data_IF_033147078100
#
_entry.id   IF_033147078100
#
_cell.length_a   1.000
_cell.length_b   1.000
_cell.length_c   1.000
_cell.angle_alpha   90.00
_cell.angle_beta   90.00
_cell.angle_gamma   90.00
#
_symmetry.space_group_name_H-M   'P 1'
#
loop_
_entity.id
_entity.type
_entity.pdbx_description
1 polymer ?
#
# COMPACT_ATOMS: atom_id res chain seq x y z
N UNK A 1 -12.83 -50.56 -24.85
CA UNK A 1 -12.76 -49.72 -25.91
C UNK A 1 -13.37 -48.68 -25.63
N UNK A 2 -12.32 -47.93 -26.58
CA UNK A 2 -11.91 -46.37 -26.29
C UNK A 2 -13.58 -45.73 -26.72
N UNK A 3 -12.92 -43.83 -26.01
CA UNK A 3 -13.26 -42.84 -27.11
C UNK A 3 -13.95 -41.93 -25.51
N UNK A 4 -12.88 -40.94 -25.37
CA UNK A 4 -12.29 -39.31 -25.73
C UNK A 4 -13.40 -38.12 -26.07
N UNK A 5 -13.71 -37.42 -25.29
CA UNK A 5 -13.46 -36.04 -25.43
C UNK A 5 -13.46 -34.98 -24.65
N UNK A 6 -12.08 -34.53 -24.12
CA UNK A 6 -12.07 -32.88 -24.13
C UNK A 6 -12.63 -32.49 -23.34
N UNK A 7 -11.49 -31.57 -21.76
CA UNK A 7 -10.32 -30.89 -22.06
C UNK A 7 -10.34 -29.57 -22.13
N UNK A 8 -10.30 -28.73 -20.80
CA UNK A 8 -9.68 -27.22 -21.03
C UNK A 8 -9.15 -27.04 -19.66
N UNK A 9 -8.01 -27.68 -19.20
CA UNK A 9 -7.61 -27.61 -17.63
C UNK A 9 -6.47 -26.84 -18.37
N UNK A 10 -6.88 -24.94 -18.00
CA UNK A 10 -5.65 -24.09 -17.85
C UNK A 10 -4.48 -24.49 -16.67
N UNK A 11 -3.52 -25.36 -17.02
CA UNK A 11 -3.04 -25.26 -15.98
C UNK A 11 -1.99 -24.07 -16.91
N UNK A 12 -1.78 -23.33 -16.15
CA UNK A 12 -0.56 -22.26 -16.58
C UNK A 12 0.56 -22.11 -15.48
N UNK A 13 1.54 -23.23 -16.05
CA UNK A 13 2.38 -23.92 -15.39
C UNK A 13 3.51 -22.75 -15.01
N UNK A 14 3.74 -21.89 -13.94
CA UNK A 14 4.33 -21.22 -13.66
C UNK A 14 5.42 -21.49 -13.30
N UNK A 15 6.58 -21.87 -14.28
CA UNK A 15 8.30 -21.91 -14.13
C UNK A 15 8.12 -20.88 -13.41
N UNK A 16 8.22 -21.15 -11.67
CA UNK A 16 9.35 -20.62 -10.44
C UNK A 16 10.95 -20.79 -10.71
N UNK A 17 11.00 -19.94 -12.21
CA UNK A 17 12.85 -19.45 -11.99
C UNK A 17 13.09 -19.40 -10.51
N UNK A 18 13.80 -19.62 -10.10
CA UNK A 18 14.36 -19.13 -8.34
C UNK A 18 14.75 -17.62 -8.63
N UNK A 19 13.92 -16.64 -8.32
CA UNK A 19 14.22 -15.40 -8.06
C UNK A 19 14.50 -14.90 -6.65
N UNK A 20 16.07 -15.24 -6.57
CA UNK A 20 15.95 -15.01 -4.56
C UNK A 20 16.07 -13.64 -4.24
N UNK A 21 14.76 -13.90 -3.54
CA UNK A 21 14.03 -12.69 -2.58
C UNK A 21 14.98 -11.87 -2.56
N UNK A 22 14.63 -9.99 -3.21
CA UNK A 22 14.91 -9.05 -2.35
C UNK A 22 15.20 -8.90 -1.46
N UNK A 23 16.36 -8.88 -0.42
CA UNK A 23 16.07 -8.18 1.06
C UNK A 23 15.88 -7.06 1.41
N UNK A 24 15.43 -7.19 2.41
CA UNK A 24 14.84 -5.50 2.42
C UNK A 24 15.72 -5.11 2.89
N UNK A 25 16.80 -5.16 3.92
CA UNK A 25 17.68 -4.40 4.02
C UNK A 25 19.24 -5.25 3.65
N UNK A 26 20.26 -4.74 3.22
CA UNK A 26 21.51 -5.09 2.57
C UNK A 26 22.73 -4.47 3.17
N UNK A 27 23.70 -5.10 3.53
CA UNK A 27 25.10 -4.15 3.55
C UNK A 27 25.97 -5.15 2.79
N UNK A 28 26.42 -4.16 1.44
CA UNK A 28 27.64 -4.61 1.05
C UNK A 28 28.86 -3.51 1.68
N UNK A 29 30.13 -4.65 1.93
CA UNK A 29 31.12 -3.27 2.38
C UNK A 29 32.43 -4.01 1.95
N UNK A 30 33.37 -3.14 2.23
CA UNK A 30 34.86 -3.67 1.55
C UNK A 30 35.45 -2.43 2.53
N UNK A 31 36.42 -3.39 3.44
CA UNK A 31 37.32 -2.69 4.37
C UNK A 31 38.89 -3.34 3.88
N UNK A 32 39.90 -2.13 4.36
CA UNK A 32 40.85 -2.59 3.82
C UNK A 32 41.92 -2.37 5.09
N UNK A 33 42.95 -3.36 5.20
CA UNK A 33 43.76 -3.02 6.31
C UNK A 33 44.98 -3.84 6.41
N UNK A 34 45.94 -3.81 5.82
CA UNK A 34 46.87 -4.41 5.10
C UNK A 34 46.12 -5.34 4.03
N UNK A 35 45.24 -6.31 4.40
CA UNK A 35 44.60 -6.86 3.05
C UNK A 35 43.07 -6.08 2.97
N UNK A 36 42.45 -6.39 1.53
CA UNK A 36 41.24 -6.50 1.23
C UNK A 36 40.37 -7.25 1.79
N UNK A 37 39.12 -7.37 2.24
CA UNK A 37 38.62 -8.16 2.86
C UNK A 37 36.53 -7.30 2.14
N UNK A 38 36.17 -8.14 1.34
CA UNK A 38 34.69 -7.82 1.35
C UNK A 38 33.56 -8.82 1.85
N UNK A 39 32.38 -8.33 2.33
CA UNK A 39 31.15 -8.66 2.51
C UNK A 39 30.06 -8.30 2.49
N UNK A 40 28.87 -9.08 2.22
CA UNK A 40 27.64 -9.24 1.79
C UNK A 40 26.85 -9.47 2.77
N UNK A 41 25.59 -9.07 3.23
CA UNK A 41 24.58 -9.73 4.21
C UNK A 41 23.68 -8.85 4.54
N UNK A 42 22.74 -9.76 5.00
CA UNK A 42 21.17 -8.99 4.51
C UNK A 42 20.49 -8.99 6.16
N UNK A 43 19.75 -8.59 6.47
CA UNK A 43 18.66 -7.87 7.59
C UNK A 43 16.89 -7.99 7.22
N UNK A 44 16.63 -8.13 8.52
CA UNK A 44 14.82 -8.15 8.29
C UNK A 44 14.61 -6.95 8.73
N UNK A 45 15.25 -6.41 9.68
CA UNK A 45 14.58 -4.92 10.51
C UNK A 45 15.74 -4.02 10.06
N UNK A 46 15.36 -2.51 9.53
CA UNK A 46 16.08 -1.35 10.08
C UNK A 46 16.53 -1.30 10.85
N UNK A 47 16.68 -1.24 11.95
CA UNK A 47 17.15 -1.53 13.32
C UNK A 47 18.52 -2.12 13.20
N UNK A 48 18.23 -3.56 13.08
CA UNK A 48 19.51 -3.92 13.23
C UNK A 48 20.75 -3.93 11.92
N UNK A 49 20.05 -3.52 10.68
CA UNK A 49 20.55 -2.83 9.54
C UNK A 49 21.64 -2.01 9.81
N UNK A 50 21.11 -0.72 10.45
CA UNK A 50 21.72 0.03 10.95
C UNK A 50 22.63 -0.26 12.07
N UNK A 51 22.19 -1.01 13.01
CA UNK A 51 22.94 -1.72 14.17
C UNK A 51 24.64 -2.16 13.16
N UNK A 52 24.35 -2.97 12.34
CA UNK A 52 25.43 -3.13 11.63
C UNK A 52 26.83 -2.28 11.38
N UNK A 53 26.21 -1.28 11.07
CA UNK A 53 27.50 0.13 10.94
C UNK A 53 28.33 0.56 12.40
N UNK A 54 27.36 -0.37 13.30
CA UNK A 54 28.43 0.21 14.73
C UNK A 54 29.51 -0.23 14.89
N UNK A 55 31.07 0.44 15.41
CA UNK A 55 32.36 -0.32 15.25
C UNK A 55 32.12 -2.24 16.04
N UNK A 56 31.59 -2.22 16.82
CA UNK A 56 31.58 -3.47 17.63
C UNK A 56 31.09 -4.50 16.39
N UNK A 57 30.21 -4.32 15.30
CA UNK A 57 29.54 -4.93 14.74
C UNK A 57 30.45 -5.39 13.66
N UNK A 58 31.36 -3.96 13.15
CA UNK A 58 32.04 -4.18 11.68
C UNK A 58 33.23 -5.42 12.13
N UNK A 59 33.57 -5.04 13.08
CA UNK A 59 34.70 -5.98 14.15
C UNK A 59 34.45 -7.23 13.90
N UNK A 60 33.42 -7.79 14.05
CA UNK A 60 32.57 -8.91 13.88
C UNK A 60 32.19 -10.03 12.84
N UNK A 61 32.63 -8.79 11.71
CA UNK A 61 32.21 -9.11 10.52
C UNK A 61 33.36 -9.12 9.22
N UNK A 62 34.22 -8.30 9.92
CA UNK A 62 35.35 -7.96 8.93
C UNK A 62 36.79 -8.26 10.20
N UNK A 63 37.30 -9.29 9.96
CA UNK A 63 38.26 -9.70 11.00
C UNK A 63 39.53 -8.58 10.60
N UNK A 64 39.51 -7.78 9.37
CA UNK A 64 40.66 -6.90 9.32
C UNK A 64 40.08 -5.43 9.62
N UNK A 65 38.96 -5.00 10.04
CA UNK A 65 38.56 -4.10 10.68
C UNK A 65 39.09 -3.07 11.75
N UNK A 66 39.38 -2.33 11.68
CA UNK A 66 40.02 -1.26 12.75
C UNK A 66 39.71 0.02 12.75
N UNK A 67 40.13 0.71 13.98
CA UNK A 67 39.32 2.45 13.51
C UNK A 67 40.27 3.09 12.51
N UNK A 68 41.27 2.58 12.57
CA UNK A 68 42.50 2.62 11.04
C UNK A 68 42.15 2.71 9.66
N UNK A 69 41.37 1.41 10.02
CA UNK A 69 41.36 0.41 8.20
C UNK A 69 40.36 1.52 7.43
N UNK A 70 40.67 1.36 6.47
CA UNK A 70 39.35 2.43 5.22
C UNK A 70 38.46 1.80 4.96
N UNK A 71 37.21 1.86 5.59
CA UNK A 71 36.19 1.20 5.01
C UNK A 71 35.41 1.40 4.55
N UNK A 72 34.53 0.93 3.17
CA UNK A 72 33.55 1.83 2.53
C UNK A 72 32.30 0.79 2.50
N UNK A 73 30.68 0.90 2.78
CA UNK A 73 30.05 0.32 3.18
C UNK A 73 28.50 0.90 2.16
N UNK A 74 27.96 -0.15 1.80
CA UNK A 74 26.42 0.35 1.42
C UNK A 74 25.89 -0.43 2.16
N UNK A 75 24.77 0.45 2.69
CA UNK A 75 23.24 -0.01 2.97
C UNK A 75 22.26 -0.11 2.22
N UNK A 76 21.76 -1.00 0.90
CA UNK A 76 20.54 -0.92 0.49
C UNK A 76 19.21 -1.17 1.67
N UNK A 77 18.61 0.05 1.24
CA UNK A 77 17.22 0.38 2.67
C UNK A 77 16.53 0.54 1.58
N UNK A 78 16.06 -1.10 1.25
CA UNK A 78 14.48 -1.20 1.22
C UNK A 78 14.23 -0.71 -0.55
N UNK A 79 15.58 -1.05 -1.00
CA UNK A 79 15.89 -0.82 -2.50
C UNK A 79 16.37 0.81 -2.79
N UNK A 80 16.78 1.47 -1.37
CA UNK A 80 17.85 2.86 -2.19
C UNK A 80 19.50 2.55 -1.00
N UNK A 81 20.46 2.66 -2.25
CA UNK A 81 21.43 2.42 -1.74
C UNK A 81 21.93 3.67 -1.14
N UNK A 82 21.98 3.43 0.30
CA UNK A 82 23.21 4.81 1.23
C UNK A 82 24.46 4.20 0.95
N UNK A 83 25.30 5.08 0.92
CA UNK A 83 26.97 4.54 1.69
C UNK A 83 27.42 5.10 2.87
N UNK A 84 28.40 4.67 3.39
CA UNK A 84 28.72 4.93 4.87
C UNK A 84 30.53 5.00 4.15
N UNK A 85 31.41 5.74 4.27
CA UNK A 85 32.77 5.37 4.25
C UNK A 85 33.90 5.81 5.66
N UNK A 86 34.95 5.62 5.74
CA UNK A 86 35.75 5.67 6.42
C UNK A 86 37.06 6.09 5.13
N UNK A 87 37.87 7.33 5.06
CA UNK A 87 39.23 6.92 4.64
C UNK A 87 40.42 5.71 5.81
N UNK A 88 41.80 5.92 4.54
CA UNK A 88 42.54 5.12 6.22
C UNK A 88 42.96 5.93 6.85
N UNK A 89 43.32 5.65 8.18
CA UNK A 89 43.66 6.44 9.37
C UNK A 89 42.65 7.87 9.47
N UNK A 90 41.40 7.48 9.15
CA UNK A 90 40.48 9.12 10.10
C UNK A 90 39.31 8.43 10.31
N UNK A 91 38.95 9.51 11.18
CA UNK A 91 37.64 9.65 11.96
C UNK A 91 36.63 9.85 11.72
N UNK A 92 36.76 10.71 10.34
CA UNK A 92 35.81 11.34 9.48
C UNK A 92 34.72 10.26 8.60
N UNK A 93 33.31 10.01 8.93
CA UNK A 93 32.61 9.05 8.41
C UNK A 93 31.73 10.11 7.30
N UNK A 94 32.01 9.70 5.75
CA UNK A 94 30.78 10.41 5.05
C UNK A 94 30.03 9.28 4.46
N UNK A 95 28.82 9.81 4.69
CA UNK A 95 27.41 9.99 4.35
C UNK A 95 26.91 10.20 3.26
N UNK A 96 26.76 9.14 2.21
CA UNK A 96 26.05 9.70 0.73
C UNK A 96 24.57 9.16 0.64
N UNK A 97 24.06 9.63 -0.18
CA UNK A 97 22.59 8.60 -0.97
C UNK A 97 23.04 9.29 -2.64
N UNK A 98 23.72 8.74 -3.43
CA UNK A 98 24.18 9.24 -4.46
C UNK A 98 22.85 9.33 -5.59
N UNK A 99 21.55 8.36 -5.55
CA UNK A 99 20.37 9.15 -6.40
C UNK A 99 19.92 9.86 -5.83
N UNK A 100 19.93 10.82 -5.09
CA UNK A 100 20.01 12.06 -4.44
C UNK A 100 20.96 13.10 -4.37
N UNK A 101 22.17 13.02 -4.39
CA UNK A 101 23.16 14.04 -4.34
C UNK A 101 23.34 14.13 -2.90
N UNK A 102 23.44 13.52 -2.11
CA UNK A 102 23.51 13.93 -0.21
C UNK A 102 25.16 13.50 -0.08
N UNK A 103 25.57 14.19 0.37
CA UNK A 103 26.57 13.80 1.18
C UNK A 103 27.02 14.66 1.93
N UNK A 104 27.21 14.34 2.94
CA UNK A 104 27.38 14.89 4.79
C UNK A 104 28.91 14.03 4.91
N UNK A 105 29.40 14.91 6.08
CA UNK A 105 30.88 14.55 6.47
C UNK A 105 30.72 14.76 7.96
N UNK A 106 31.09 13.68 9.19
CA UNK A 106 31.33 13.75 10.09
C UNK A 106 32.09 13.74 10.68
N UNK A 107 33.02 14.76 11.41
CA UNK A 107 34.16 14.43 11.75
C UNK A 107 34.70 14.43 13.90
N UNK A 108 34.60 12.99 14.25
CA UNK A 108 34.58 13.03 15.96
C UNK A 108 35.83 12.72 16.23
N UNK A 109 36.18 13.06 17.55
CA UNK A 109 37.60 12.36 18.05
C UNK A 109 37.82 10.81 17.88
N UNK A 110 36.72 9.94 17.99
CA UNK A 110 36.95 8.30 17.38
C UNK A 110 35.97 8.89 16.55
N UNK A 111 35.91 7.59 16.01
CA UNK A 111 34.83 6.53 14.73
C UNK A 111 33.45 6.88 15.02
N UNK A 112 33.48 6.12 16.52
CA UNK A 112 32.03 6.55 17.50
C UNK A 112 31.31 7.89 17.53
N UNK A 113 32.29 8.73 18.00
CA UNK A 113 32.05 10.13 18.03
C UNK A 113 31.57 10.65 16.80
N UNK A 114 31.85 10.22 15.97
CA UNK A 114 31.54 10.26 14.46
C UNK A 114 29.75 9.88 13.63
N UNK A 115 29.76 8.90 14.07
CA UNK A 115 28.71 8.24 14.37
C UNK A 115 27.68 8.35 15.20
N UNK A 116 27.67 8.92 16.54
CA UNK A 116 27.03 9.67 17.21
C UNK A 116 26.51 11.16 16.48
N UNK A 117 27.28 12.23 16.26
CA UNK A 117 27.50 13.18 15.28
C UNK A 117 26.77 13.00 13.90
N UNK A 118 26.25 11.95 13.72
CA UNK A 118 25.69 11.28 12.39
C UNK A 118 24.50 11.46 12.92
N UNK A 119 24.18 10.54 13.82
CA UNK A 119 22.72 10.40 14.55
C UNK A 119 22.26 11.18 14.82
N UNK A 120 23.17 12.23 15.63
CA UNK A 120 22.20 13.72 16.01
C UNK A 120 21.78 14.61 15.25
N UNK A 121 22.72 14.59 14.07
CA UNK A 121 22.45 15.59 13.36
C UNK A 121 21.05 14.73 12.10
N UNK A 122 20.57 13.33 12.24
CA UNK A 122 19.76 13.02 11.53
C UNK A 122 18.38 13.01 12.47
N UNK A 123 18.87 13.20 13.57
CA UNK A 123 17.77 13.47 14.93
C UNK A 123 17.42 15.21 14.65
N UNK A 124 18.26 15.84 14.42
CA UNK A 124 17.95 17.39 14.76
C UNK A 124 18.09 17.98 13.67
N UNK A 125 19.03 18.45 12.69
CA UNK A 125 18.91 18.97 11.57
C UNK A 125 18.67 18.22 10.11
N UNK A 126 18.93 16.70 10.10
CA UNK A 126 18.35 16.24 8.89
C UNK A 126 16.81 16.08 8.56
N UNK A 127 16.11 16.59 9.29
CA UNK A 127 14.87 17.02 8.15
C UNK A 127 14.53 17.24 6.93
N UNK A 128 15.26 17.89 5.84
CA UNK A 128 15.24 17.93 4.41
C UNK A 128 15.96 16.59 4.02
N UNK A 129 17.13 15.87 4.61
CA UNK A 129 17.16 15.05 4.09
C UNK A 129 16.98 13.65 4.22
N UNK A 130 16.17 13.35 5.84
CA UNK A 130 15.18 12.30 5.49
C UNK A 130 14.06 12.74 4.73
N UNK A 131 12.77 13.95 4.54
CA UNK A 131 12.10 14.42 3.63
C UNK A 131 12.27 13.86 2.04
N UNK A 132 13.54 13.91 1.78
CA UNK A 132 14.45 13.56 0.55
C UNK A 132 14.37 12.03 0.33
N UNK A 133 14.71 11.23 1.51
CA UNK A 133 14.99 9.92 1.67
C UNK A 133 13.81 9.23 1.75
N UNK A 134 12.64 9.57 2.47
CA UNK A 134 11.31 9.27 2.60
C UNK A 134 10.78 9.18 1.21
N UNK A 135 10.66 10.08 0.66
CA UNK A 135 10.08 10.54 -0.54
C UNK A 135 10.45 10.13 -1.79
N UNK A 136 11.84 9.52 -1.68
CA UNK A 136 12.97 8.39 -3.33
C UNK A 136 12.10 6.76 -2.49
N UNK A 137 12.13 6.54 -1.07
CA UNK A 137 11.59 5.53 -1.09
C UNK A 137 10.25 5.13 -1.58
N UNK A 138 9.36 6.09 -0.95
CA UNK A 138 7.93 6.05 -2.30
C UNK A 138 7.92 5.51 -3.43
N UNK A 139 9.05 5.96 -4.04
CA UNK A 139 9.67 5.88 -5.39
C UNK A 139 10.19 4.51 -5.88
N UNK A 140 11.08 3.88 -5.09
CA UNK A 140 12.24 3.18 -5.52
C UNK A 140 11.84 1.55 -4.48
N UNK A 141 10.96 1.75 -3.40
CA UNK A 141 10.53 0.75 -2.43
C UNK A 141 9.01 -0.02 -2.60
N UNK A 142 9.06 -1.32 -3.23
CA UNK A 142 7.98 -1.81 -3.51
C UNK A 142 6.99 -1.92 -2.20
N UNK A 143 7.44 -2.37 -1.34
CA UNK A 143 6.60 -2.14 0.05
C UNK A 143 6.76 -1.14 1.13
N UNK A 144 6.95 0.20 0.56
CA UNK A 144 6.19 1.10 1.59
C UNK A 144 5.20 1.64 2.26
N UNK A 145 4.99 1.72 3.73
CA UNK A 145 4.02 1.56 4.10
C UNK A 145 3.05 2.56 4.37
N UNK A 146 3.71 4.01 3.26
CA UNK A 146 3.21 4.97 3.57
C UNK A 146 2.60 4.93 2.21
N UNK A 147 3.12 4.95 0.90
CA UNK A 147 2.94 5.34 -0.68
C UNK A 147 3.35 4.41 -1.33
N UNK A 148 2.99 4.63 -2.54
CA UNK A 148 4.08 4.03 -3.58
C UNK A 148 3.64 2.56 -4.11
N UNK A 149 3.14 1.78 -3.53
CA UNK A 149 2.67 0.29 -3.87
C UNK A 149 0.88 0.50 -3.58
N UNK A 150 -0.22 -0.86 -3.69
CA UNK A 150 -1.18 -1.18 -3.69
C UNK A 150 -1.38 -1.36 -2.27
N UNK A 151 -0.83 -1.53 -1.70
CA UNK A 151 -0.46 -2.19 0.00
C UNK A 151 -0.53 -1.19 1.02
N UNK A 152 0.13 0.56 0.47
CA UNK A 152 0.29 1.23 1.57
C UNK A 152 -0.70 2.11 2.13
N UNK A 153 -0.43 2.84 2.84
CA UNK A 153 -1.35 3.47 3.50
C UNK A 153 -1.59 4.45 2.53
N UNK A 154 -1.58 5.35 1.66
CA UNK A 154 -2.16 5.76 0.25
C UNK A 154 -2.65 5.18 -0.41
N UNK A 155 -2.40 4.07 -1.16
CA UNK A 155 -3.16 2.89 -1.73
C UNK A 155 -4.37 2.25 -1.10
N UNK A 156 -4.28 2.21 -0.05
CA UNK A 156 -5.84 1.64 0.22
C UNK A 156 -6.31 2.42 0.76
N UNK A 157 -6.45 4.25 1.06
CA UNK A 157 -7.17 5.06 1.16
C UNK A 157 -7.94 5.51 -0.61
N UNK A 158 -7.01 5.27 -1.56
CA UNK A 158 -7.20 5.23 -2.88
C UNK A 158 -8.12 4.34 -3.02
N UNK A 159 -8.11 3.02 -3.00
CA UNK A 159 -8.77 1.70 -3.25
C UNK A 159 -10.66 1.80 -2.54
N UNK A 160 -10.40 2.17 -1.20
CA UNK A 160 -11.68 2.79 -0.52
C UNK A 160 -12.72 3.57 -0.37
N UNK A 161 -11.72 5.02 -1.15
CA UNK A 161 -12.95 6.02 -1.75
C UNK A 161 -13.28 5.18 -3.14
N UNK A 162 -12.72 4.69 -3.73
CA UNK A 162 -13.38 4.98 -5.39
C UNK A 162 -14.39 3.15 -4.92
N UNK A 163 -14.05 2.00 -3.98
CA UNK A 163 -15.38 1.36 -3.70
C UNK A 163 -16.70 1.93 -2.97
N UNK A 164 -16.32 2.65 -2.04
CA UNK A 164 -17.32 3.20 -1.54
C UNK A 164 -18.59 4.05 -2.85
N UNK A 165 -17.78 4.67 -3.89
CA UNK A 165 -18.19 5.21 -4.55
C UNK A 165 -18.59 4.51 -5.77
N UNK A 166 -18.44 3.46 -6.03
CA UNK A 166 -18.36 2.32 -7.18
C UNK A 166 -19.54 0.89 -6.96
N UNK A 167 -18.51 0.19 -5.91
CA UNK A 167 -18.85 -1.41 -5.72
C UNK A 167 -20.44 -1.28 -5.02
N UNK A 168 -20.33 -0.54 -4.07
CA UNK A 168 -22.43 -0.04 -3.57
C UNK A 168 -23.52 0.41 -4.09
N UNK A 169 -22.43 1.12 -5.49
CA UNK A 169 -23.75 1.78 -6.50
C UNK A 169 -24.64 0.69 -7.28
N UNK A 170 -23.55 -0.30 -7.88
CA UNK A 170 -23.43 -0.72 -9.08
C UNK A 170 -24.79 -2.07 -8.33
N UNK A 171 -24.85 -2.80 -7.54
CA UNK A 171 -25.60 -3.21 -6.55
C UNK A 171 -27.48 -2.85 -6.79
N UNK A 172 -27.49 -1.78 -7.46
CA UNK A 172 -29.14 -1.03 -7.11
C UNK A 172 -29.42 -0.89 -5.81
N UNK A 173 -28.92 -0.19 -4.85
CA UNK A 173 -30.51 -0.38 -3.56
C UNK A 173 -31.59 -0.13 -4.44
N UNK A 174 -32.19 -0.87 -4.18
CA UNK A 174 -33.65 0.03 -4.58
C UNK A 174 -34.64 -0.07 -3.17
N UNK A 175 -35.33 1.34 -2.71
CA UNK A 175 -36.82 1.38 -1.71
C UNK A 175 -37.75 0.91 -1.98
N UNK A 176 -38.15 -0.16 -1.78
CA UNK A 176 -39.72 0.08 -1.80
C UNK A 176 -40.31 1.70 -1.54
N UNK A 177 -41.21 2.07 -1.52
CA UNK A 177 -41.89 3.37 -1.35
C UNK A 177 -41.93 2.86 0.53
N UNK A 178 -42.00 3.86 0.94
CA UNK A 178 -42.68 4.05 2.75
C UNK A 178 -41.76 2.93 3.82
N UNK A 179 -40.80 2.28 3.26
CA UNK A 179 -39.84 1.66 4.35
C UNK A 179 -39.27 2.61 5.36
N UNK A 180 -39.06 2.69 6.67
CA UNK A 180 -37.70 3.07 7.27
C UNK A 180 -36.55 2.22 6.99
N UNK A 181 -35.51 3.05 6.90
CA UNK A 181 -34.38 2.32 6.20
C UNK A 181 -33.57 2.64 7.24
N UNK A 182 -33.09 1.44 8.20
CA UNK A 182 -32.41 1.13 9.29
C UNK A 182 -31.08 1.76 8.61
N UNK A 183 -30.01 2.69 9.61
CA UNK A 183 -28.43 2.53 9.46
C UNK A 183 -27.83 1.06 9.13
N UNK A 184 -26.68 0.81 8.42
CA UNK A 184 -25.82 -0.43 8.54
C UNK A 184 -24.56 -0.37 9.32
N UNK A 185 -23.99 -1.07 10.13
CA UNK A 185 -23.46 -1.53 10.42
C UNK A 185 -22.27 -2.66 9.64
N UNK A 186 -21.17 -2.26 8.83
CA UNK A 186 -20.20 -3.25 7.74
C UNK A 186 -19.15 -3.95 8.63
N UNK A 187 -19.02 -5.18 8.48
CA UNK A 187 -17.36 -5.39 8.78
C UNK A 187 -16.75 -6.33 7.60
N UNK A 188 -15.91 -6.70 7.58
CA UNK A 188 -14.92 -7.22 6.36
C UNK A 188 -13.51 -7.80 6.39
N UNK A 189 -13.21 -8.81 5.82
CA UNK A 189 -11.89 -9.33 5.68
C UNK A 189 -11.38 -8.97 4.41
N UNK A 190 -10.37 -8.45 4.37
CA UNK A 190 -9.39 -8.69 3.26
C UNK A 190 -7.79 -9.04 3.31
N UNK A 191 -7.65 -9.85 2.27
CA UNK A 191 -6.32 -10.74 2.06
C UNK A 191 -5.86 -9.81 0.86
N UNK A 192 -4.66 -9.49 0.80
CA UNK A 192 -3.60 -9.15 -0.93
C UNK A 192 -2.30 -9.32 -0.36
N UNK A 193 -2.22 -10.08 -1.55
CA UNK A 193 -0.84 -10.70 -1.83
C UNK A 193 -0.35 -10.41 -3.54
N UNK A 194 0.55 -9.61 -3.41
CA UNK A 194 1.89 -9.10 -3.74
C UNK A 194 2.80 -9.44 -3.76
N UNK A 195 3.41 -9.83 -5.12
CA UNK A 195 5.02 -10.10 -5.72
C UNK A 195 5.38 -9.14 -6.23
N UNK A 196 6.21 -7.94 -5.69
CA UNK A 196 7.03 -7.02 -6.11
C UNK A 196 8.45 -6.93 -6.11
N UNK A 197 9.21 -6.96 -7.21
CA UNK A 197 10.72 -7.11 -7.18
C UNK A 197 11.28 -8.20 -6.27
N UNK A 198 10.72 -9.25 -6.45
CA UNK A 198 11.02 -10.57 -6.19
C UNK A 198 10.65 -11.07 -4.45
N UNK A 199 9.97 -10.39 -4.07
CA UNK A 199 9.43 -10.04 -2.69
C UNK A 199 7.96 -10.27 -2.52
N UNK A 200 7.62 -11.11 -1.67
CA UNK A 200 6.01 -11.49 -1.52
C UNK A 200 5.53 -10.19 -0.21
N UNK A 201 4.70 -9.48 -0.43
CA UNK A 201 3.73 -8.42 0.05
C UNK A 201 2.67 -9.12 0.61
N UNK A 202 2.15 -9.47 1.45
CA UNK A 202 1.32 -9.98 2.38
C UNK A 202 0.27 -9.14 3.27
N UNK A 203 -1.13 -8.31 2.96
CA UNK A 203 -1.44 -7.40 3.59
C UNK A 203 -3.39 -7.99 3.98
N UNK A 204 -3.52 -7.72 5.58
CA UNK A 204 -4.73 -8.65 6.07
C UNK A 204 -5.19 -7.02 6.40
N UNK A 205 -6.10 -6.74 5.90
CA UNK A 205 -7.20 -5.81 6.46
C UNK A 205 -8.53 -6.29 6.92
N UNK A 206 -8.77 -5.42 8.16
CA UNK A 206 -10.66 -5.45 9.16
C UNK A 206 -11.46 -4.02 8.52
N UNK A 207 -12.10 -3.79 7.46
CA UNK A 207 -12.50 -2.46 6.72
C UNK A 207 -13.96 -2.82 8.17
N UNK A 208 -14.13 -1.75 9.13
CA UNK A 208 -15.12 -1.78 9.59
C UNK A 208 -15.84 -0.36 9.28
N UNK A 209 -17.48 -0.59 8.66
CA UNK A 209 -18.41 0.76 8.30
C UNK A 209 -19.58 0.51 8.86
N UNK A 210 -19.94 2.40 8.82
CA UNK A 210 -21.45 2.80 9.39
C UNK A 210 -21.77 3.80 8.25
N UNK A 211 -23.20 3.37 7.93
CA UNK A 211 -24.19 4.44 7.02
C UNK A 211 -25.22 4.52 7.42
N UNK A 212 -24.82 5.66 7.55
CA UNK A 212 -26.45 6.05 7.65
C UNK A 212 -26.97 6.66 6.54
N UNK A 213 -28.52 6.34 6.28
CA UNK A 213 -29.23 6.67 5.19
C UNK A 213 -30.38 7.56 5.37
N UNK A 214 -30.93 8.04 4.60
CA UNK A 214 -31.50 9.33 4.63
C UNK A 214 -33.32 8.00 4.46
N UNK A 215 -33.91 8.73 5.06
CA UNK A 215 -35.33 8.41 5.24
C UNK A 215 -36.08 9.28 4.26
N UNK A 216 -35.45 10.28 3.45
CA UNK A 216 -36.35 10.79 2.20
C UNK A 216 -35.99 10.21 1.02
N UNK A 217 -34.49 9.93 0.92
CA UNK A 217 -34.01 9.57 -0.29
C UNK A 217 -33.29 8.45 0.07
N UNK A 218 -33.11 6.75 0.71
CA UNK A 218 -32.52 5.60 0.79
C UNK A 218 -31.11 6.09 -0.17
N UNK A 219 -31.04 5.88 -1.34
CA UNK A 219 -29.94 6.16 -2.45
C UNK A 219 -28.89 7.32 -1.48
N UNK A 220 -29.01 8.45 -0.51
CA UNK A 220 -28.24 9.25 -0.25
C UNK A 220 -27.91 8.27 1.56
N UNK A 221 -26.33 8.74 1.43
CA UNK A 221 -26.07 7.68 2.07
C UNK A 221 -24.64 7.95 2.52
N UNK A 222 -24.75 8.83 3.75
CA UNK A 222 -23.20 8.85 4.82
C UNK A 222 -22.73 7.80 5.12
N UNK A 223 -21.44 7.44 4.04
CA UNK A 223 -20.59 6.55 4.68
C UNK A 223 -19.46 6.76 5.63
N UNK A 224 -19.31 5.88 7.37
CA UNK A 224 -18.28 6.43 7.95
C UNK A 224 -17.19 5.20 7.72
N UNK A 225 -16.21 5.11 7.69
CA UNK A 225 -15.17 3.66 7.75
C UNK A 225 -14.03 4.20 8.09
N UNK A 226 -13.90 2.76 8.62
CA UNK A 226 -12.80 2.56 10.16
C UNK A 226 -11.40 1.21 9.28
N UNK A 227 -10.72 1.29 8.13
CA UNK A 227 -9.92 0.44 7.61
C UNK A 227 -9.05 0.22 9.12
N UNK A 228 -8.70 -0.97 9.50
CA UNK A 228 -7.42 -1.15 9.70
C UNK A 228 -6.39 -2.04 9.36
N UNK A 229 -5.49 -2.32 9.31
CA UNK A 229 -4.93 -3.81 8.29
C UNK A 229 -3.12 -3.54 9.11
N UNK A 230 -2.58 -5.16 8.92
CA UNK A 230 -0.76 -5.55 8.97
C UNK A 230 -0.50 -5.74 7.25
N UNK A 231 0.55 -5.41 7.38
CA UNK A 231 1.25 -5.63 5.97
C UNK A 231 2.79 -6.57 6.53
N UNK A 232 3.03 -7.76 5.76
CA UNK A 232 4.38 -8.37 6.19
C UNK A 232 4.71 -8.67 4.89
N UNK A 233 6.21 -8.33 4.99
CA UNK A 233 7.25 -8.01 3.56
C UNK A 233 8.20 -8.92 4.66
N UNK A 234 8.63 -9.85 3.96
CA UNK A 234 10.51 -10.70 4.55
C UNK A 234 10.26 -10.65 5.73
N UNK A 235 9.26 -11.16 6.37
CA UNK A 235 9.03 -11.18 8.01
C UNK A 235 8.93 -10.01 8.45
N UNK A 236 9.49 -8.76 7.94
CA UNK A 236 8.63 -6.92 8.08
C UNK A 236 7.62 -6.89 8.68
N UNK A 237 7.31 -5.97 9.26
CA UNK A 237 5.72 -5.89 9.89
C UNK A 237 5.43 -4.16 9.86
N UNK A 238 4.29 -3.76 9.08
CA UNK A 238 3.88 -2.38 9.41
C UNK A 238 2.20 -2.98 9.34
N UNK A 239 1.91 -1.46 9.71
CA UNK A 239 0.41 -1.41 10.38
C UNK A 239 0.05 -0.39 10.35
N UNK A 240 -1.22 -0.20 9.57
CA UNK A 240 -1.98 1.02 9.30
C UNK A 240 -3.45 1.14 9.81
N UNK A 241 -3.80 2.35 9.95
CA UNK A 241 -5.36 2.74 10.79
C UNK A 241 -5.59 3.82 9.95
N UNK A 242 -6.56 3.78 9.27
CA UNK A 242 -7.78 5.12 8.50
C UNK A 242 -9.37 5.54 8.97
N UNK A 243 -9.53 6.87 8.77
CA UNK A 243 -10.80 6.78 9.14
C UNK A 243 -10.87 7.78 7.90
N UNK A 244 -12.03 7.00 7.25
CA UNK A 244 -12.71 7.96 5.72
C UNK A 244 -14.14 8.38 6.31
N UNK A 245 -14.88 9.50 5.60
CA UNK A 245 -16.18 9.74 5.28
C UNK A 245 -16.69 9.74 3.74
N UNK A 246 -17.42 9.05 2.84
CA UNK A 246 -17.67 9.59 1.91
C UNK A 246 -19.54 9.76 2.01
N UNK A 247 -19.95 10.88 0.78
CA UNK A 247 -21.62 11.02 0.69
C UNK A 247 -22.01 10.97 -0.02
N UNK A 248 -22.82 10.03 -0.68
CA UNK A 248 -23.61 9.40 -2.02
C UNK A 248 -24.74 10.61 -1.97
N UNK A 249 -24.36 11.20 -3.20
CA UNK A 249 -25.28 12.16 -3.73
C UNK A 249 -25.83 11.63 -5.13
N UNK A 250 -27.24 11.15 -4.93
CA UNK A 250 -27.50 10.54 -6.39
C UNK A 250 -28.22 12.13 -6.72
N UNK A 251 -27.84 12.15 -8.28
CA UNK A 251 -27.83 13.21 -9.31
C UNK A 251 -29.19 12.86 -9.78
N UNK A 252 -29.39 11.55 -10.12
CA UNK A 252 -31.01 11.08 -11.02
C UNK A 252 -30.61 9.04 -10.23
N UNK A 253 -31.43 8.50 -10.67
CA UNK A 253 -32.08 6.90 -11.22
C UNK A 253 -30.74 6.54 -11.52
N UNK A 254 -30.04 6.90 -12.61
CA UNK A 254 -28.72 5.95 -13.30
C UNK A 254 -27.32 6.65 -12.99
N UNK A 255 -27.14 8.32 -12.04
CA UNK A 255 -25.84 8.85 -11.73
C UNK A 255 -25.89 9.03 -10.38
N UNK A 256 -24.48 8.72 -9.81
CA UNK A 256 -24.22 9.17 -8.34
C UNK A 256 -23.34 9.88 -8.18
N UNK A 257 -22.86 10.96 -7.61
CA UNK A 257 -21.47 11.69 -6.97
C UNK A 257 -21.23 11.02 -5.83
N UNK A 258 -20.16 10.74 -5.73
CA UNK A 258 -20.28 10.29 -4.31
C UNK A 258 -18.08 11.48 -4.10
N UNK A 259 -18.38 12.37 -3.31
CA UNK A 259 -17.66 12.59 -2.20
C UNK A 259 -17.03 12.56 -1.37
N UNK A 260 -15.46 12.16 -0.90
CA UNK A 260 -15.14 11.53 0.26
C UNK A 260 -13.57 12.19 0.50
N UNK A 261 -13.47 12.15 1.95
CA UNK A 261 -12.49 12.52 3.00
C UNK A 261 -11.93 11.38 3.09
N UNK A 262 -10.48 11.02 3.79
CA UNK A 262 -9.93 9.96 4.73
C UNK A 262 -8.93 10.89 5.14
N UNK A 263 -8.26 10.19 6.35
CA UNK A 263 -7.06 10.70 7.05
C UNK A 263 -6.55 9.27 7.55
N UNK A 264 -5.35 8.73 7.79
CA UNK A 264 -4.86 7.46 7.75
C UNK A 264 -3.23 7.98 8.60
N UNK A 265 -3.29 6.75 9.46
CA UNK A 265 -1.42 6.71 9.69
C UNK A 265 -0.93 5.07 9.42
N UNK A 266 0.58 5.02 8.76
CA UNK A 266 0.71 4.01 8.80
C UNK A 266 2.28 3.71 9.55
N UNK A 267 2.76 2.73 10.22
CA UNK A 267 3.91 2.84 10.57
C UNK A 267 4.49 1.11 10.86
N UNK A 268 5.99 1.34 10.73
CA UNK A 268 6.62 0.07 11.14
C UNK A 268 8.03 0.53 11.28
N UNK A 269 8.25 -0.16 12.51
CA UNK A 269 9.23 -0.61 13.20
C UNK A 269 10.79 -1.07 12.67
N UNK A 270 10.15 -2.69 12.02
CA UNK A 270 11.36 -3.33 11.33
C UNK A 270 11.35 -2.49 9.97
N UNK A 271 10.57 -1.69 9.58
CA UNK A 271 10.75 -1.29 8.03
C UNK A 271 11.13 0.79 8.15
N UNK A 272 11.70 1.08 9.10
CA UNK A 272 11.96 2.29 10.04
C UNK A 272 11.32 3.13 9.41
N UNK A 273 9.99 3.35 9.52
CA UNK A 273 9.20 4.14 8.68
C UNK A 273 7.60 4.70 8.80
N UNK A 274 7.37 5.87 9.51
CA UNK A 274 6.24 6.42 9.75
C UNK A 274 5.43 7.24 8.98
N UNK A 275 4.33 7.37 8.75
CA UNK A 275 3.77 8.29 8.45
C UNK A 275 1.81 8.84 8.61
N UNK A 276 1.82 9.75 8.14
CA UNK A 276 -0.06 10.10 8.12
C UNK A 276 -0.16 11.19 6.37
N UNK A 277 -1.33 10.38 6.17
CA UNK A 277 -1.65 11.00 4.74
C UNK A 277 -3.39 11.36 5.05
N UNK A 278 -3.51 12.43 3.86
CA UNK A 278 -5.00 12.78 4.10
C UNK A 278 -5.09 12.90 2.44
N UNK A 279 -6.87 12.68 2.35
CA UNK A 279 -7.46 12.36 1.10
C UNK A 279 -8.06 13.09 0.80
N UNK A 280 -9.10 13.56 -0.26
CA UNK A 280 -10.46 14.10 -0.46
C UNK A 280 -10.26 13.52 -2.27
N UNK A 281 -11.42 13.04 -2.46
CA UNK A 281 -11.36 12.59 -4.03
C UNK A 281 -13.41 12.80 -4.06
N UNK A 282 -13.87 12.74 -5.44
CA UNK A 282 -14.91 12.70 -6.18
C UNK A 282 -14.71 11.62 -6.99
N UNK A 283 -16.05 10.62 -6.70
CA UNK A 283 -16.24 9.43 -7.47
C UNK A 283 -17.15 9.86 -7.85
N UNK A 284 -17.65 9.20 -9.38
CA UNK A 284 -18.53 9.42 -10.23
C UNK A 284 -19.02 8.63 -10.98
N UNK A 285 -20.30 7.90 -10.88
CA UNK A 285 -20.98 6.70 -11.14
C UNK A 285 -21.63 6.60 -11.96
N UNK A 286 -22.18 5.97 -13.35
CA UNK A 286 -23.30 5.65 -13.98
C UNK A 286 -23.54 4.44 -14.23
N UNK A 287 -24.96 4.05 -13.84
CA UNK A 287 -25.48 3.05 -14.48
C UNK A 287 -26.58 2.56 -15.38
N UNK A 288 -26.29 1.97 -16.16
CA UNK A 288 -27.30 1.32 -17.61
C UNK A 288 -27.91 0.06 -16.91
N UNK A 289 -29.40 -0.19 -16.32
CA UNK A 289 -29.96 -1.06 -16.07
C UNK A 289 -30.65 -1.70 -17.12
N UNK A 290 -30.75 -2.80 -17.16
CA UNK A 290 -31.46 -4.04 -18.07
C UNK A 290 -32.34 -5.11 -17.63
N UNK A 291 -33.25 -5.50 -18.30
CA UNK A 291 -34.05 -6.46 -17.63
C UNK A 291 -33.30 -7.64 -16.93
N UNK A 292 -31.79 -8.00 -17.73
CA UNK A 292 -31.06 -9.13 -16.95
C UNK A 292 -29.87 -9.15 -16.40
N UNK A 293 -29.46 -7.77 -16.61
CA UNK A 293 -27.95 -7.29 -16.41
C UNK A 293 -27.87 -5.95 -15.63
N UNK A 294 -26.76 -5.59 -15.11
CA UNK A 294 -26.42 -3.70 -15.39
C UNK A 294 -24.95 -3.64 -15.80
N UNK A 295 -24.72 -2.28 -16.59
CA UNK A 295 -23.49 -2.28 -16.93
C UNK A 295 -23.53 -0.67 -16.01
N UNK A 296 -22.18 -0.76 -15.11
CA UNK A 296 -21.79 0.31 -14.04
C UNK A 296 -20.71 0.86 -15.08
N UNK A 297 -20.43 2.13 -14.72
CA UNK A 297 -19.10 2.99 -15.22
C UNK A 297 -18.76 4.02 -13.79
N UNK A 298 -17.61 3.50 -13.41
CA UNK A 298 -17.16 4.61 -12.37
C UNK A 298 -16.12 5.21 -13.09
N UNK A 299 -15.99 6.56 -12.82
CA UNK A 299 -14.72 7.41 -12.69
C UNK A 299 -14.11 8.09 -11.32
N UNK A 300 -12.87 8.07 -10.67
CA UNK A 300 -12.46 8.92 -9.61
C UNK A 300 -11.55 9.56 -10.31
N UNK A 301 -11.71 11.07 -9.71
CA UNK A 301 -10.24 11.61 -9.37
C UNK A 301 -10.16 12.19 -7.63
N UNK A 302 -8.95 11.95 -7.13
CA UNK A 302 -8.64 12.40 -5.88
C UNK A 302 -7.31 12.94 -5.69
N UNK A 303 -7.30 13.44 -4.47
CA UNK A 303 -5.42 14.35 -4.12
C UNK A 303 -4.79 13.67 -2.89
N UNK A 304 -4.21 12.95 -2.80
CA UNK A 304 -3.62 12.60 -1.45
C UNK A 304 -2.17 12.99 -1.56
N UNK A 305 -2.10 13.87 -0.08
CA UNK A 305 -1.00 13.67 0.62
C UNK A 305 -0.49 13.42 1.73
N UNK A 306 1.03 13.29 2.06
CA UNK A 306 1.57 13.12 3.71
C UNK A 306 1.12 14.53 4.24
N UNK A 307 1.23 14.57 5.65
CA UNK A 307 1.44 15.48 6.57
C UNK A 307 2.77 15.57 7.03
N UNK A 308 3.08 16.62 7.68
CA UNK A 308 3.54 16.55 8.10
C UNK A 308 3.70 15.84 9.89
N UNK A 309 4.79 14.58 10.04
CA UNK A 309 4.94 13.98 10.79
C UNK A 309 6.34 14.54 12.30
N UNK A 310 5.53 14.78 13.50
CA UNK A 310 6.62 14.65 14.13
C UNK A 310 6.65 13.82 15.63
N UNK A 311 7.55 13.30 15.71
CA UNK A 311 7.36 11.89 16.36
C UNK A 311 8.87 11.94 17.53
N UNK A 312 8.68 12.37 18.74
CA UNK A 312 10.04 12.61 19.27
C UNK A 312 10.65 13.65 19.16
N UNK A 313 12.08 13.17 18.56
CA UNK A 313 12.94 14.31 18.12
C UNK A 313 12.77 14.41 16.60
N UNK A 314 12.28 13.54 16.12
CA UNK A 314 12.21 13.59 14.49
C UNK A 314 10.71 14.27 14.10
N UNK A 315 11.40 15.03 13.19
CA UNK A 315 10.32 15.90 12.48
C UNK A 315 10.61 15.58 10.94
N UNK A 316 9.40 15.07 10.11
CA UNK A 316 9.37 14.75 8.96
C UNK A 316 8.30 14.80 8.29
N UNK A 317 8.07 15.70 6.85
CA UNK A 317 7.41 15.90 5.47
C UNK A 317 7.71 15.38 4.63
N UNK A 318 7.54 14.09 3.73
CA UNK A 318 8.45 13.99 2.79
C UNK A 318 7.40 14.82 1.69
N UNK A 319 6.49 15.08 1.67
CA UNK A 319 5.99 16.29 0.81
C UNK A 319 5.43 15.32 -0.77
N UNK A 320 5.27 14.07 -0.45
CA UNK A 320 4.58 12.85 -1.31
C UNK A 320 3.04 13.40 -1.57
N UNK A 321 2.70 14.02 -2.75
CA UNK A 321 1.32 14.50 -2.94
C UNK A 321 1.15 13.72 -4.37
N UNK A 322 -0.11 13.43 -4.59
CA UNK A 322 -0.50 13.08 -6.04
C UNK A 322 -1.97 12.97 -6.44
N UNK A 323 -2.08 13.56 -7.54
CA UNK A 323 -3.36 13.14 -8.01
C UNK A 323 -3.92 11.98 -8.53
N UNK A 324 -4.33 11.34 -8.54
CA UNK A 324 -5.39 10.04 -8.82
C UNK A 324 -6.57 9.89 -9.49
N UNK A 325 -6.43 9.25 -10.58
CA UNK A 325 -7.26 8.68 -11.54
C UNK A 325 -7.71 7.12 -11.17
N UNK A 326 -9.04 6.57 -10.98
CA UNK A 326 -9.58 5.60 -10.96
C UNK A 326 -10.72 5.13 -11.59
N UNK A 327 -10.75 4.30 -12.45
CA UNK A 327 -12.16 4.25 -13.59
C UNK A 327 -12.20 2.95 -13.38
N UNK A 328 -13.62 2.24 -13.75
CA UNK A 328 -13.76 1.07 -13.50
C UNK A 328 -15.11 0.63 -14.68
N UNK A 329 -15.35 -0.26 -15.16
CA UNK A 329 -16.68 -1.13 -15.99
C UNK A 329 -16.67 -2.22 -15.18
N UNK A 330 -18.24 -2.38 -14.69
CA UNK A 330 -18.64 -3.48 -13.71
C UNK A 330 -19.81 -4.23 -14.40
N UNK A 331 -19.86 -5.49 -15.38
CA UNK A 331 -20.72 -5.82 -15.23
C UNK A 331 -21.64 -6.87 -14.41
N UNK A 332 -22.89 -6.37 -13.89
CA UNK A 332 -23.47 -7.11 -13.00
C UNK A 332 -24.90 -8.24 -13.46
N UNK A 333 -25.04 -9.35 -12.79
CA UNK A 333 -25.98 -10.16 -13.33
C UNK A 333 -26.73 -11.09 -12.64
N UNK A 334 -27.91 -11.04 -12.05
CA UNK A 334 -28.80 -11.71 -10.84
C UNK A 334 -28.74 -13.30 -11.16
N UNK A 335 -28.41 -13.80 -9.84
CA UNK A 335 -28.29 -15.23 -10.34
C UNK A 335 -28.65 -15.95 -8.50
N UNK A 336 -29.15 -17.18 -8.45
CA UNK A 336 -29.41 -17.65 -7.55
C UNK A 336 -28.20 -18.75 -7.25
N UNK A 337 -27.86 -18.55 -6.03
CA UNK A 337 -26.62 -19.15 -5.38
C UNK A 337 -27.09 -19.65 -4.05
N UNK A 338 -27.00 -20.99 -3.76
CA UNK A 338 -27.11 -21.12 -1.64
C UNK A 338 -28.64 -20.84 -1.41
N UNK A 339 -29.79 -20.78 -2.72
CA UNK A 339 -31.13 -20.75 -2.39
C UNK A 339 -31.23 -19.24 -2.04
N UNK A 340 -30.76 -18.37 -2.75
CA UNK A 340 -30.88 -16.85 -2.43
C UNK A 340 -30.52 -15.79 -3.45
N UNK A 341 -31.58 -15.12 -4.00
CA UNK A 341 -31.05 -14.03 -4.94
C UNK A 341 -29.91 -13.40 -4.55
N UNK A 342 -28.84 -13.50 -5.93
CA UNK A 342 -27.53 -12.83 -5.52
C UNK A 342 -27.47 -12.06 -6.71
N UNK A 343 -25.97 -11.20 -6.90
CA UNK A 343 -25.78 -11.14 -8.48
C UNK A 343 -23.78 -11.14 -7.94
N UNK A 344 -23.49 -11.76 -9.49
CA UNK A 344 -22.27 -12.08 -9.55
C UNK A 344 -21.81 -10.81 -10.67
N UNK A 345 -20.73 -10.57 -10.22
CA UNK A 345 -20.34 -9.32 -10.89
C UNK A 345 -19.03 -9.31 -11.69
N UNK A 346 -18.28 -8.55 -12.55
CA UNK A 346 -17.21 -8.93 -13.20
C UNK A 346 -17.08 -7.49 -13.24
N UNK A 347 -15.34 -7.02 -13.07
CA UNK A 347 -14.78 -5.58 -12.87
C UNK A 347 -13.75 -5.83 -13.46
N UNK A 348 -13.59 -4.71 -14.60
CA UNK A 348 -12.31 -3.90 -14.78
C UNK A 348 -11.73 -2.82 -14.34
N UNK A 349 -11.05 -2.53 -13.55
CA UNK A 349 -10.48 -1.08 -12.61
C UNK A 349 -8.81 -0.79 -13.20
N UNK A 350 -8.98 0.68 -13.88
CA UNK A 350 -7.42 1.39 -14.01
C UNK A 350 -6.86 2.10 -13.26
N UNK A 351 -5.92 2.44 -12.44
CA UNK A 351 -5.67 3.32 -11.38
C UNK A 351 -4.40 4.08 -11.89
N UNK A 352 -4.35 5.09 -12.05
CA UNK A 352 -2.87 6.10 -12.08
C UNK A 352 -3.07 7.24 -11.44
N UNK A 353 -1.67 7.48 -10.96
CA UNK A 353 -1.10 8.39 -10.04
C UNK A 353 -0.11 9.38 -10.97
N UNK A 354 -0.37 10.42 -10.35
CA UNK A 354 0.43 11.77 -11.63
C UNK A 354 0.91 12.61 -10.00
N UNK A 355 2.02 13.32 -10.28
CA UNK A 355 2.72 14.35 -8.99
C UNK A 355 4.07 13.30 -8.83
N UNK A 356 3.91 13.04 -7.43
CA UNK A 356 5.13 12.65 -7.20
C UNK A 356 5.42 11.29 -7.66
N UNK A 357 6.51 10.53 -7.91
CA UNK A 357 7.40 9.57 -8.80
C UNK A 357 6.61 8.73 -7.61
N UNK A 358 6.18 7.43 -7.48
CA UNK A 358 6.22 6.31 -7.24
C UNK A 358 6.28 4.94 -7.73
N UNK A 359 6.81 3.96 -7.22
CA UNK A 359 7.26 2.75 -7.26
C UNK A 359 6.24 1.91 -8.47
N UNK A 360 4.68 2.56 -8.25
CA UNK A 360 3.50 1.80 -8.97
C UNK A 360 3.17 3.11 -9.20
N UNK A 361 3.32 3.32 -10.40
CA UNK A 361 2.61 5.02 -11.44
C UNK A 361 1.10 4.32 -11.92
N UNK A 362 0.98 3.05 -11.82
CA UNK A 362 -0.65 2.86 -12.37
C UNK A 362 -0.26 0.82 -12.03
N UNK A 363 -2.11 0.48 -12.00
CA UNK A 363 -2.31 -0.78 -12.26
C UNK A 363 -3.77 -1.30 -12.58
N UNK A 364 -3.53 -2.34 -12.92
CA UNK A 364 -5.14 -2.56 -13.49
C UNK A 364 -5.63 -3.73 -12.72
N UNK A 365 -6.63 -3.89 -12.59
CA UNK A 365 -7.48 -5.05 -11.26
C UNK A 365 -8.63 -5.71 -12.69
N UNK A 366 -8.62 -6.81 -12.49
CA UNK A 366 -9.75 -7.56 -12.88
C UNK A 366 -10.33 -8.68 -11.78
N UNK A 367 -11.68 -8.50 -11.56
CA UNK A 367 -12.30 -8.37 -10.22
C UNK A 367 -13.39 -9.65 -10.46
N UNK A 368 -13.69 -10.36 -9.42
CA UNK A 368 -15.25 -11.41 -9.51
C UNK A 368 -15.47 -11.31 -8.53
N UNK A 369 -16.85 -10.80 -8.29
CA UNK A 369 -17.79 -10.49 -6.79
C UNK A 369 -18.80 -11.34 -6.77
N UNK A 370 -19.56 -11.60 -5.42
CA UNK A 370 -20.99 -12.41 -5.49
C UNK A 370 -21.31 -11.51 -4.18
N UNK A 371 -22.45 -11.17 -4.41
CA UNK A 371 -22.96 -10.04 -3.70
C UNK A 371 -24.65 -10.69 -3.48
N UNK A 372 -25.07 -10.19 -2.29
CA UNK A 372 -26.88 -10.08 -1.83
C UNK A 372 -27.53 -9.16 -3.18
N UNK A 373 -28.41 -9.91 -4.22
CA UNK A 373 -28.58 -8.97 -4.98
C UNK A 373 -29.52 -8.15 -4.30
N UNK A 374 -29.67 -6.03 -4.27
CA UNK A 374 -29.86 -5.29 -3.72
C UNK A 374 -31.28 -4.97 -4.05
N UNK A 375 -31.43 -5.50 -5.64
CA UNK A 375 -32.98 -5.43 -5.94
C UNK A 375 -34.24 -6.35 -5.33
N UNK A 376 -33.75 -7.16 -4.81
CA UNK A 376 -34.77 -8.23 -4.08
C UNK A 376 -34.61 -7.63 -2.71
N UNK A 377 -36.15 -7.04 -2.69
CA UNK A 377 -37.26 -5.56 -1.81
C UNK A 377 -36.57 -6.24 -0.41
N UNK A 378 -36.11 -6.91 0.21
CA UNK A 378 -35.43 -7.65 1.74
C UNK A 378 -34.29 -7.89 2.61
N UNK A 379 -33.46 -6.81 1.48
CA UNK A 379 -31.87 -6.98 2.06
C UNK A 379 -31.44 -5.99 3.99
N UNK A 380 -32.13 -6.44 4.49
CA UNK A 380 -31.93 -5.86 5.91
C UNK A 380 -30.33 -6.22 6.18
N UNK A 381 -29.91 -7.23 5.81
CA UNK A 381 -28.52 -7.38 5.65
C UNK A 381 -27.81 -7.69 4.11
N UNK A 382 -26.57 -7.15 4.23
CA UNK A 382 -25.91 -7.34 2.93
C UNK A 382 -24.68 -8.55 3.12
N UNK A 383 -24.20 -9.33 2.43
CA UNK A 383 -23.13 -10.11 2.31
C UNK A 383 -22.72 -9.72 0.75
N UNK A 384 -21.04 -9.62 0.87
CA UNK A 384 -20.11 -9.94 -0.34
C UNK A 384 -18.98 -10.30 -0.65
N UNK A 385 -18.42 -11.34 -1.42
CA UNK A 385 -17.08 -11.78 -1.33
C UNK A 385 -16.61 -11.30 -2.79
N UNK A 386 -15.49 -11.41 -3.07
CA UNK A 386 -14.80 -11.23 -4.05
C UNK A 386 -13.27 -11.88 -4.26
N UNK A 387 -12.86 -11.76 -5.34
CA UNK A 387 -11.39 -11.85 -5.64
C UNK A 387 -11.38 -11.10 -6.50
N UNK A 388 -10.16 -10.49 -6.59
CA UNK A 388 -9.43 -9.52 -8.10
C UNK A 388 -8.07 -9.96 -8.10
N UNK A 389 -7.90 -10.07 -9.03
CA UNK A 389 -6.12 -9.78 -9.67
C UNK A 389 -5.72 -8.65 -10.25
N UNK A 390 -4.49 -8.47 -9.30
CA UNK A 390 -4.20 -6.89 -9.49
C UNK A 390 -2.48 -7.07 -10.36
N UNK A 391 -2.65 -6.25 -11.79
CA UNK A 391 -1.46 -6.36 -12.38
C UNK A 391 -0.64 -4.50 -12.66
N UNK A 392 0.62 -4.88 -12.46
CA UNK A 392 1.27 -3.21 -12.91
C UNK A 392 2.79 -3.83 -13.60
N UNK A 393 3.41 -2.63 -14.13
CA UNK A 393 4.58 -2.71 -14.31
C UNK A 393 5.91 -3.54 -13.48
N UNK A 394 5.77 -3.29 -12.59
CA UNK A 394 6.25 -3.44 -11.10
C UNK A 394 5.91 -4.65 -10.00
N UNK A 395 4.38 -4.75 -10.05
CA UNK A 395 3.93 -5.65 -9.05
C UNK A 395 3.00 -6.85 -9.68
N UNK A 396 2.22 -7.62 -9.38
CA UNK A 396 0.99 -8.34 -9.73
C UNK A 396 0.81 -9.23 -8.05
N UNK A 397 -0.79 -9.63 -8.35
CA UNK A 397 -1.13 -10.31 -7.30
C UNK A 397 -2.04 -10.56 -7.49
N UNK A 398 -2.88 -11.30 -5.98
CA UNK A 398 -4.24 -10.89 -5.91
C UNK A 398 -4.90 -10.46 -4.35
N UNK A 399 -6.03 -10.15 -4.75
CA UNK A 399 -6.88 -9.99 -3.50
C UNK A 399 -7.90 -10.47 -3.69
N UNK A 400 -8.22 -11.03 -1.87
CA UNK A 400 -9.85 -11.85 -1.57
C UNK A 400 -10.41 -11.02 -0.93
N UNK A 401 -11.80 -10.80 -0.54
CA UNK A 401 -12.29 -9.86 -0.14
C UNK A 401 -13.63 -10.59 0.47
N UNK A 402 -14.29 -10.08 1.88
CA UNK A 402 -15.35 -10.63 2.22
C UNK A 402 -16.04 -9.72 2.59
N UNK A 403 -17.56 -9.25 2.92
CA UNK A 403 -18.14 -7.99 3.67
C UNK A 403 -19.84 -8.20 4.29
N UNK A 404 -19.86 -7.91 5.56
CA UNK A 404 -21.21 -8.42 5.39
C UNK A 404 -21.89 -6.66 6.22
N UNK A 405 -23.31 -6.43 5.92
CA UNK A 405 -23.45 -5.57 6.78
C UNK A 405 -24.58 -6.19 7.33
N UNK A 406 -25.26 -4.91 8.83
CA UNK A 406 -26.47 -5.86 9.03
C UNK A 406 -27.23 -4.61 9.25
#
# INVERSE_FOLDING_TARGET
MRIKLLALAVSAAITSVPAFAADLFTVDGTVTYGTTQTQSYSFKTAEDALDAFKNENLQSRFSNYTDTAQANLTLGFRGLPMAVSYTANSTTLVFSVPSLGITQSFTGTTRDASQEQFSDFMKKNGGDILNRIMKKLAEVSPDDPVAGNPNSLMGQMVANDFANGFSNVATNIGAAPNEKVNNLIGIGARFTSLRQNGNNSNNFAIPFSYTVRSDIDPRRQLIFNLPVSYTEVEGAKAYSAGFGASYRFPMNDAWTLTPSLNYGLAGSRDLGAVGQAVGASIASTYIFTKPSYDIAIGNMVGHYRTLKLTAGDYSYNPGIANTVFRNGVMYSRPVTAFGKKMSIEYSLIDTRYTGTKLYNQGYDELGVTLGTNKRANSARSFFRAGASYLHSASSKGFTLNVGYWF
#
